data_IF_967479575491
#
_entry.id   IF_967479575491
#
_cell.length_a   1.000
_cell.length_b   1.000
_cell.length_c   1.000
_cell.angle_alpha   90.00
_cell.angle_beta   90.00
_cell.angle_gamma   90.00
#
_symmetry.space_group_name_H-M   'P 1'
#
loop_
_entity.id
_entity.type
_entity.pdbx_description
1 polymer ?
#
# COMPACT_ATOMS: atom_id res chain seq x y z
N UNK A 1 6.04 2.99 -7.41
CA UNK A 1 5.69 1.49 -7.06
C UNK A 1 4.20 1.63 -6.16
N UNK A 2 3.72 2.55 -5.15
CA UNK A 2 2.41 2.50 -4.92
C UNK A 2 1.42 2.15 -5.98
N UNK A 3 1.34 2.97 -6.45
CA UNK A 3 0.53 2.83 -8.01
C UNK A 3 0.38 1.34 -8.17
N UNK A 4 1.01 0.54 -8.06
CA UNK A 4 1.43 -0.87 -8.88
C UNK A 4 1.55 -0.91 -10.16
N UNK A 5 1.98 0.28 -10.89
CA UNK A 5 3.04 0.58 -11.80
C UNK A 5 4.22 -0.37 -12.26
N UNK A 6 4.85 -0.86 -11.41
CA UNK A 6 5.50 -1.80 -11.29
C UNK A 6 5.81 -3.60 -10.67
N UNK A 7 5.98 -4.29 -11.87
CA UNK A 7 4.73 -5.55 -11.09
C UNK A 7 6.52 -5.95 -10.49
N UNK A 8 6.19 -6.90 -9.58
CA UNK A 8 6.93 -7.84 -8.53
C UNK A 8 8.45 -9.35 -9.60
N UNK A 9 9.04 -8.53 -9.32
CA UNK A 9 10.42 -9.12 -10.89
C UNK A 9 11.07 -8.26 -11.40
N UNK A 10 9.83 -7.48 -11.92
CA UNK A 10 10.23 -6.57 -12.79
C UNK A 10 11.23 -5.73 -12.96
N UNK A 11 12.40 -5.42 -14.05
CA UNK A 11 13.88 -4.72 -14.16
C UNK A 11 13.72 -3.63 -14.40
N UNK A 12 14.37 -2.46 -13.48
CA UNK A 12 14.30 -1.26 -13.70
C UNK A 12 15.64 -0.90 -14.04
N UNK A 13 15.39 -0.18 -15.62
CA UNK A 13 16.39 0.46 -16.48
C UNK A 13 16.56 2.19 -16.13
N UNK A 14 17.79 2.48 -15.46
CA UNK A 14 17.96 4.12 -14.70
C UNK A 14 17.74 4.95 -16.52
N UNK A 15 18.24 4.21 -17.28
CA UNK A 15 18.04 5.36 -18.39
C UNK A 15 16.69 5.38 -19.25
N UNK A 16 16.03 4.45 -19.27
CA UNK A 16 14.38 3.99 -19.58
C UNK A 16 13.84 4.88 -18.72
N UNK A 17 14.14 4.99 -17.09
CA UNK A 17 13.19 6.36 -16.86
C UNK A 17 13.09 7.37 -16.46
N UNK A 18 14.88 7.45 -16.73
CA UNK A 18 15.04 9.09 -16.87
C UNK A 18 14.97 9.44 -18.16
N UNK A 19 15.00 8.55 -19.21
CA UNK A 19 14.37 9.21 -20.67
C UNK A 19 13.02 9.61 -20.25
N UNK A 20 11.59 9.02 -19.52
CA UNK A 20 10.57 8.93 -19.51
C UNK A 20 10.07 9.88 -18.62
N UNK A 21 11.26 10.15 -17.87
CA UNK A 21 10.69 11.16 -16.89
C UNK A 21 11.22 12.70 -17.44
N UNK A 22 12.26 12.53 -18.18
CA UNK A 22 12.48 13.88 -18.85
C UNK A 22 13.37 14.78 -17.85
N UNK A 23 14.06 13.54 -17.44
CA UNK A 23 15.36 14.20 -16.55
C UNK A 23 16.79 13.17 -16.56
N UNK A 24 18.01 13.35 -15.83
CA UNK A 24 19.41 13.00 -16.40
C UNK A 24 19.41 11.71 -15.59
N UNK A 25 20.14 10.51 -15.83
CA UNK A 25 20.76 9.65 -14.98
C UNK A 25 20.56 9.64 -13.93
N UNK A 26 21.24 11.19 -13.20
CA UNK A 26 21.95 11.05 -12.08
C UNK A 26 20.83 11.09 -10.83
N UNK A 27 19.70 11.62 -10.96
CA UNK A 27 18.74 11.77 -9.38
C UNK A 27 18.38 10.32 -9.76
N UNK A 28 17.80 9.77 -10.85
CA UNK A 28 16.82 8.76 -10.79
C UNK A 28 17.64 7.55 -9.74
N UNK A 29 19.39 7.40 -10.04
CA UNK A 29 19.90 6.54 -9.47
C UNK A 29 19.97 6.80 -8.33
N UNK A 30 20.14 8.06 -7.49
CA UNK A 30 20.25 8.70 -6.70
C UNK A 30 18.70 7.88 -6.02
N UNK A 31 17.21 8.16 -6.50
CA UNK A 31 16.46 7.71 -5.76
C UNK A 31 15.81 6.09 -5.70
N UNK A 32 16.60 5.36 -6.74
CA UNK A 32 16.70 4.05 -6.86
C UNK A 32 17.27 3.25 -5.86
N UNK A 33 18.98 4.14 -5.54
CA UNK A 33 19.31 3.94 -4.04
C UNK A 33 18.74 3.77 -2.89
N UNK A 34 18.00 4.87 -2.98
CA UNK A 34 17.59 5.12 -1.44
C UNK A 34 16.09 4.01 -1.27
N UNK A 35 15.52 3.52 -2.23
CA UNK A 35 14.01 2.47 -2.47
C UNK A 35 15.00 1.30 -2.42
N UNK A 36 16.44 0.83 -2.48
CA UNK A 36 16.91 -0.27 -2.67
C UNK A 36 17.45 -0.24 -0.81
N UNK A 37 17.96 0.58 -0.18
CA UNK A 37 17.94 0.77 1.32
C UNK A 37 16.79 0.44 1.65
N UNK A 38 15.41 0.76 1.76
CA UNK A 38 14.42 0.93 2.04
C UNK A 38 14.02 -0.24 1.87
N UNK A 39 14.35 -1.51 1.16
CA UNK A 39 13.93 -3.04 0.40
C UNK A 39 12.95 -3.20 -0.33
N UNK A 40 12.24 -1.55 -0.84
CA UNK A 40 11.37 -1.80 -2.24
C UNK A 40 11.68 -2.22 -3.18
N UNK A 41 13.47 -1.71 -3.66
CA UNK A 41 13.54 -2.37 -4.75
C UNK A 41 14.86 -3.65 -4.10
N UNK A 42 15.68 -4.85 -5.27
CA UNK A 42 17.20 -5.11 -4.41
C UNK A 42 17.77 -5.20 -6.31
N UNK A 43 19.05 -5.43 -6.03
CA UNK A 43 20.24 -5.33 -6.82
C UNK A 43 21.16 -4.06 -6.90
N UNK A 44 22.06 -4.09 -7.77
CA UNK A 44 23.12 -3.30 -7.51
C UNK A 44 22.98 -1.64 -8.87
N UNK A 45 22.56 -0.70 -8.16
CA UNK A 45 22.13 0.62 -9.00
C UNK A 45 23.46 0.66 -10.69
N UNK A 46 24.40 0.16 -10.52
CA UNK A 46 25.52 -0.17 -11.24
C UNK A 46 24.88 -1.03 -12.50
N UNK A 47 24.53 -2.29 -12.06
CA UNK A 47 24.16 -3.50 -12.78
C UNK A 47 22.77 -3.91 -13.53
N UNK A 48 21.93 -4.20 -12.54
CA UNK A 48 20.50 -4.43 -12.64
C UNK A 48 19.26 -4.20 -10.99
N UNK A 49 18.88 -3.12 -11.67
CA UNK A 49 17.78 -3.27 -9.98
C UNK A 49 16.73 -4.07 -10.51
N UNK A 50 15.41 -4.26 -9.82
CA UNK A 50 14.33 -5.08 -10.11
C UNK A 50 13.52 -4.72 -8.76
N UNK A 51 12.34 -4.64 -8.95
CA UNK A 51 11.01 -4.89 -7.42
C UNK A 51 11.34 -6.37 -7.35
N UNK A 52 11.36 -6.46 -5.63
CA UNK A 52 11.69 -7.67 -5.32
C UNK A 52 10.38 -8.44 -5.69
N UNK A 53 10.50 -10.48 -5.76
CA UNK A 53 9.13 -11.26 -5.19
C UNK A 53 8.99 -10.75 -4.83
N UNK A 54 7.60 -11.37 -4.71
CA UNK A 54 6.45 -11.19 -3.25
C UNK A 54 6.23 -12.82 -3.05
N UNK A 55 7.13 -13.37 -2.23
CA UNK A 55 6.79 -14.41 -1.94
C UNK A 55 5.72 -14.68 -0.61
N UNK A 56 5.24 -15.97 -0.46
CA UNK A 56 4.50 -15.75 1.02
C UNK A 56 5.20 -16.20 2.21
N UNK A 57 6.28 -15.80 2.26
CA UNK A 57 7.15 -16.00 3.47
C UNK A 57 7.11 -14.67 3.34
N UNK A 58 7.71 -13.57 2.73
CA UNK A 58 7.79 -12.89 2.89
C UNK A 58 6.69 -11.88 3.49
N UNK A 59 5.69 -11.90 2.43
CA UNK A 59 4.03 -11.15 2.90
C UNK A 59 3.54 -11.81 4.12
N UNK A 60 3.79 -13.15 5.20
CA UNK A 60 3.56 -13.47 6.05
C UNK A 60 4.47 -12.86 7.50
N UNK A 61 5.65 -12.70 6.91
CA UNK A 61 6.38 -11.43 7.80
C UNK A 61 6.52 -10.26 7.72
N UNK A 62 5.67 -9.63 6.78
CA UNK A 62 5.31 -7.91 6.81
C UNK A 62 4.06 -7.82 7.07
N UNK A 63 2.80 -8.71 6.92
CA UNK A 63 1.89 -8.38 7.64
C UNK A 63 1.46 -8.21 9.12
N UNK A 64 1.77 -8.72 9.86
CA UNK A 64 2.03 -8.63 10.96
C UNK A 64 2.71 -7.36 11.30
N UNK A 65 3.73 -6.78 11.10
CA UNK A 65 4.30 -5.55 11.42
C UNK A 65 3.71 -4.68 10.94
N UNK A 66 2.77 -4.61 9.83
CA UNK A 66 1.61 -3.42 9.20
C UNK A 66 0.64 -3.57 9.99
N UNK A 67 -0.26 -4.31 10.48
CA UNK A 67 -1.01 -4.60 10.99
C UNK A 67 -0.85 -3.58 12.14
N UNK A 68 -0.23 -3.53 13.07
CA UNK A 68 0.80 -3.08 14.59
C UNK A 68 1.29 -1.84 14.41
N UNK A 69 1.56 -1.41 13.60
CA UNK A 69 1.99 0.14 12.70
C UNK A 69 0.88 0.72 12.31
N UNK A 70 0.62 0.19 11.61
CA UNK A 70 -0.79 0.97 10.84
C UNK A 70 -1.56 1.00 11.80
N UNK A 71 -1.97 0.55 12.56
CA UNK A 71 -3.22 0.00 13.80
C UNK A 71 -2.98 1.28 14.66
N UNK A 72 -1.13 1.36 14.86
CA UNK A 72 -0.84 2.18 15.88
C UNK A 72 -0.98 3.90 15.87
N UNK A 73 -0.74 3.86 14.56
CA UNK A 73 -0.96 5.10 13.04
C UNK A 73 -2.77 5.48 13.58
N UNK A 74 -3.74 5.16 12.97
CA UNK A 74 -4.81 5.04 13.23
C UNK A 74 -5.38 5.47 15.31
N UNK A 75 -4.88 4.65 16.01
CA UNK A 75 -4.99 5.03 17.39
C UNK A 75 -4.48 6.27 18.04
N UNK A 76 -3.18 6.84 17.33
CA UNK A 76 -2.67 7.99 17.53
C UNK A 76 -3.36 8.92 16.70
N UNK A 77 -3.62 8.89 15.35
CA UNK A 77 -4.80 9.64 14.51
C UNK A 77 -6.08 10.20 15.58
N UNK A 78 -6.65 9.16 15.76
CA UNK A 78 -8.10 9.41 16.43
C UNK A 78 -8.15 10.41 17.29
N UNK A 79 -7.18 11.05 18.43
CA UNK A 79 -7.20 11.59 19.39
C UNK A 79 -6.87 13.25 18.54
N UNK A 80 -6.69 13.53 17.24
CA UNK A 80 -5.74 14.67 16.58
C UNK A 80 -6.73 14.65 15.22
N UNK A 81 -7.50 13.87 14.46
CA UNK A 81 -7.84 14.26 13.35
C UNK A 81 -8.68 14.92 13.43
N UNK A 82 -8.56 16.29 12.53
CA UNK A 82 -9.54 17.43 12.11
C UNK A 82 -10.98 17.44 11.51
N UNK A 83 -11.68 18.11 11.24
CA UNK A 83 -12.64 17.77 10.38
C UNK A 83 -12.44 18.15 9.00
N UNK A 84 -11.49 18.78 8.39
CA UNK A 84 -11.39 18.91 7.21
C UNK A 84 -10.68 17.06 7.18
N UNK A 85 -9.92 16.58 7.33
CA UNK A 85 -9.10 15.32 6.99
C UNK A 85 -10.52 14.24 7.06
N UNK A 86 -11.52 14.52 8.23
CA UNK A 86 -12.31 13.56 7.99
C UNK A 86 -13.17 13.28 6.72
N UNK A 87 -13.52 15.37 6.25
CA UNK A 87 -14.37 14.93 4.79
C UNK A 87 -13.38 14.61 4.14
N UNK A 88 -12.08 14.77 3.90
CA UNK A 88 -11.27 13.84 3.22
C UNK A 88 -11.89 12.47 3.18
N UNK A 89 -11.37 11.97 4.45
CA UNK A 89 -11.77 10.21 4.78
C UNK A 89 -13.24 10.18 3.79
N UNK A 90 -14.14 10.62 4.64
CA UNK A 90 -15.75 10.56 3.57
C UNK A 90 -15.70 10.60 2.28
N UNK A 91 -14.58 11.56 1.70
CA UNK A 91 -14.59 11.77 0.00
C UNK A 91 -14.30 10.55 -0.80
N UNK A 92 -12.75 9.65 0.06
CA UNK A 92 -12.57 8.61 -0.09
C UNK A 92 -13.45 7.50 -0.73
N UNK A 93 -13.93 7.30 0.84
CA UNK A 93 -15.13 5.96 0.74
C UNK A 93 -15.83 6.66 0.06
N UNK A 94 -16.12 7.45 -0.32
CA UNK A 94 -17.84 7.51 -1.54
C UNK A 94 -17.34 7.24 -2.98
N UNK A 95 -15.86 8.28 -3.37
CA UNK A 95 -15.00 7.72 -4.72
C UNK A 95 -14.83 6.15 -4.70
N UNK A 96 -14.72 5.18 -3.76
CA UNK A 96 -14.17 4.20 -3.66
C UNK A 96 -15.11 3.12 -3.99
N UNK A 97 -16.36 3.64 -3.21
CA UNK A 97 -17.85 2.88 -3.53
C UNK A 97 -18.50 2.86 -5.45
N UNK A 98 -18.00 4.51 -5.81
CA UNK A 98 -18.56 4.36 -6.88
C UNK A 98 -17.49 3.87 -7.82
N UNK A 99 -16.24 3.71 -7.79
CA UNK A 99 -15.05 3.21 -8.20
C UNK A 99 -15.55 1.42 -8.25
N UNK A 100 -15.50 0.67 -7.11
CA UNK A 100 -16.15 -0.57 -7.23
C UNK A 100 -17.56 -1.08 -7.89
N UNK A 101 -18.74 0.03 -8.06
CA UNK A 101 -19.70 -0.12 -9.16
C UNK A 101 -19.15 0.07 -9.72
N UNK A 102 -18.58 0.81 -10.97
CA UNK A 102 -17.86 0.66 -12.18
C UNK A 102 -16.66 -0.04 -12.47
N UNK A 103 -16.09 -1.03 -11.44
CA UNK A 103 -15.01 -1.70 -11.71
C UNK A 103 -14.06 -1.23 -12.14
N UNK A 104 -13.86 0.11 -11.24
CA UNK A 104 -12.76 0.90 -12.17
C UNK A 104 -11.57 0.52 -10.98
N UNK A 105 -10.56 -0.36 -11.38
CA UNK A 105 -9.22 -0.75 -10.06
C UNK A 105 -8.61 0.50 -9.79
N UNK A 106 -8.01 0.90 -11.09
CA UNK A 106 -7.28 2.67 -10.84
C UNK A 106 -7.59 3.55 -9.68
N UNK A 107 -8.81 4.21 -9.93
CA UNK A 107 -9.26 4.68 -9.35
C UNK A 107 -9.75 4.28 -7.37
N UNK A 108 -10.49 3.21 -7.61
CA UNK A 108 -10.23 2.43 -6.31
C UNK A 108 -9.04 2.85 -5.25
N UNK A 109 -7.77 1.87 -6.10
CA UNK A 109 -6.38 2.13 -5.33
C UNK A 109 -5.88 3.17 -5.27
N UNK A 110 -6.37 4.39 -6.06
CA UNK A 110 -5.41 5.69 -5.50
C UNK A 110 -6.61 5.92 -4.85
N UNK A 111 -7.97 6.31 -4.53
CA UNK A 111 -8.57 6.49 -3.52
C UNK A 111 -8.65 5.80 -1.78
N UNK A 112 -8.21 4.24 -2.04
CA UNK A 112 -7.52 3.22 -1.02
C UNK A 112 -6.23 4.02 -0.48
N UNK A 113 -5.32 4.08 -1.51
CA UNK A 113 -3.93 5.25 -1.17
C UNK A 113 -4.17 6.36 -0.27
N UNK A 114 -5.04 7.15 -0.81
CA UNK A 114 -5.35 8.43 -0.29
C UNK A 114 -6.16 8.47 1.19
N UNK A 115 -6.54 7.41 1.03
CA UNK A 115 -7.77 7.18 2.35
C UNK A 115 -6.61 7.33 3.87
N UNK A 116 -5.64 5.88 3.03
CA UNK A 116 -4.70 5.38 4.24
C UNK A 116 -3.97 6.55 4.74
N UNK A 117 -3.27 7.17 3.65
CA UNK A 117 -2.29 8.30 3.82
C UNK A 117 -2.42 9.56 4.78
N UNK A 118 -4.08 10.12 4.59
CA UNK A 118 -4.44 11.12 5.32
C UNK A 118 -4.31 10.45 7.01
N UNK A 119 -5.58 9.42 6.66
CA UNK A 119 -5.19 8.65 8.25
C UNK A 119 -4.03 8.26 8.81
N UNK A 120 -2.87 8.26 8.25
CA UNK A 120 -1.82 8.14 8.93
C UNK A 120 -0.84 9.45 9.25
N UNK A 121 -0.58 10.28 8.32
CA UNK A 121 -0.37 11.61 8.41
C UNK A 121 -1.35 11.98 9.96
N UNK A 122 -2.27 12.25 9.92
CA UNK A 122 -2.92 12.58 10.91
C UNK A 122 -2.66 11.97 12.65
N UNK A 123 -1.99 11.15 12.59
CA UNK A 123 -1.48 10.15 14.02
C UNK A 123 -0.05 11.26 14.68
N UNK A 124 0.78 12.47 13.21
CA UNK A 124 1.27 13.30 13.82
C UNK A 124 2.99 12.53 14.42
N UNK A 125 3.14 11.38 13.90
CA UNK A 125 4.46 10.52 14.36
C UNK A 125 5.06 10.82 13.11
N UNK A 126 6.49 11.47 12.99
CA UNK A 126 7.32 11.48 11.24
C UNK A 126 8.11 10.04 11.45
N UNK A 127 7.88 9.54 12.53
CA UNK A 127 9.20 8.33 12.85
C UNK A 127 8.26 6.89 12.60
N UNK A 128 6.90 6.89 13.01
CA UNK A 128 5.86 5.43 12.60
C UNK A 128 5.65 5.79 11.15
N UNK A 129 4.91 7.34 10.96
CA UNK A 129 4.84 7.49 9.14
C UNK A 129 6.12 6.79 8.23
N UNK A 130 7.44 7.44 8.53
CA UNK A 130 8.53 6.58 7.69
C UNK A 130 8.39 4.96 7.84
N UNK A 131 8.54 4.67 8.88
CA UNK A 131 8.09 3.17 8.84
C UNK A 131 7.16 2.72 8.02
N UNK A 132 5.93 3.22 8.29
CA UNK A 132 4.68 2.20 7.24
C UNK A 132 4.81 2.84 5.50
N UNK A 133 5.52 3.90 5.63
CA UNK A 133 5.71 4.39 4.26
C UNK A 133 6.83 3.48 3.61
N UNK A 134 7.58 2.79 4.28
CA UNK A 134 8.83 2.54 3.92
C UNK A 134 7.88 0.72 3.50
N UNK A 135 7.04 0.28 4.76
CA UNK A 135 6.65 -1.10 4.14
C UNK A 135 5.29 -0.88 3.06
N UNK A 136 4.93 0.01 2.04
CA UNK A 136 3.82 -0.07 2.19
C UNK A 136 4.93 0.30 0.24
N UNK A 137 6.09 0.96 0.39
CA UNK A 137 6.78 0.89 -0.86
C UNK A 137 6.97 -0.86 -0.99
N UNK A 138 7.16 -1.75 -0.22
CA UNK A 138 7.41 -3.32 -0.35
C UNK A 138 6.17 -4.21 -0.80
N UNK A 139 4.93 -3.36 -0.46
CA UNK A 139 3.61 -4.54 -1.04
C UNK A 139 2.56 -3.53 -1.86
N UNK A 140 3.39 -2.58 -2.05
CA UNK A 140 2.62 -1.51 -3.25
C UNK A 140 2.37 -2.27 -4.53
N UNK A 141 3.70 -3.29 -5.37
CA UNK A 141 3.29 -3.25 -6.00
C UNK A 141 2.64 -4.36 -6.53
N UNK A 142 2.65 -5.06 -5.18
CA UNK A 142 1.78 -6.49 -5.54
C UNK A 142 0.40 -6.53 -5.24
N UNK A 143 0.00 -4.73 -5.13
CA UNK A 143 -1.68 -4.59 -4.55
C UNK A 143 -2.63 -4.61 -6.02
N UNK A 144 -1.99 -4.33 -6.99
CA UNK A 144 -2.52 -4.41 -8.74
C UNK A 144 -2.99 -6.23 -8.50
N UNK A 145 -2.09 -6.84 -7.93
CA UNK A 145 -2.45 -7.86 -8.42
C UNK A 145 -4.35 -8.68 -7.54
N UNK A 146 -4.40 -7.85 -6.87
CA UNK A 146 -6.00 -8.18 -6.10
C UNK A 146 -6.62 -8.32 -6.80
N UNK A 147 -7.25 -7.24 -7.97
CA UNK A 147 -7.45 -6.75 -8.43
C UNK A 147 -8.03 -7.60 -10.24
N UNK A 148 -6.59 -8.24 -10.32
CA UNK A 148 -6.71 -8.93 -11.91
C UNK A 148 -7.34 -10.58 -11.77
N UNK A 149 -7.44 -11.22 -10.05
CA UNK A 149 -7.48 -11.64 -10.04
C UNK A 149 -8.49 -12.64 -8.95
N UNK A 150 -9.40 -11.02 -8.75
CA UNK A 150 -10.37 -11.48 -7.62
C UNK A 150 -11.91 -11.25 -8.31
N UNK A 151 -12.59 -11.74 -7.97
CA UNK A 151 -14.37 -11.36 -7.70
C UNK A 151 -14.18 -10.03 -7.00
N UNK A 152 -14.46 -8.85 -7.49
CA UNK A 152 -14.69 -7.83 -6.82
C UNK A 152 -15.56 -7.55 -5.58
N UNK A 153 -17.06 -8.84 -5.89
CA UNK A 153 -17.60 -8.72 -5.01
C UNK A 153 -17.69 -8.71 -3.47
N UNK A 154 -16.21 -8.03 -2.70
CA UNK A 154 -15.98 -8.74 -2.02
C UNK A 154 -15.86 -7.41 -0.79
N UNK A 155 -15.67 -7.39 0.66
CA UNK A 155 -15.97 -6.47 1.21
C UNK A 155 -15.37 -5.40 1.52
N UNK A 156 -14.32 -4.84 0.34
CA UNK A 156 -13.39 -3.41 -0.05
C UNK A 156 -13.68 -2.74 0.58
N UNK A 157 -14.48 -2.16 0.69
CA UNK A 157 -14.93 -0.96 1.49
C UNK A 157 -15.44 -0.99 2.96
N UNK A 158 -16.24 -1.84 3.07
CA UNK A 158 -16.61 -1.93 3.97
C UNK A 158 -15.88 -1.46 5.76
N UNK A 159 -14.61 -1.61 5.62
CA UNK A 159 -13.79 -1.48 6.86
C UNK A 159 -13.45 -0.04 6.89
N UNK A 160 -12.94 0.67 5.91
CA UNK A 160 -13.28 1.76 5.73
C UNK A 160 -14.55 2.72 6.50
N UNK A 161 -15.51 2.42 5.52
CA UNK A 161 -16.75 2.79 6.28
C UNK A 161 -16.64 2.73 7.63
N UNK A 162 -16.34 1.65 8.05
CA UNK A 162 -16.13 1.35 9.45
C UNK A 162 -15.42 2.38 10.82
N UNK A 163 -14.05 2.63 10.06
CA UNK A 163 -13.21 3.37 10.58
C UNK A 163 -13.53 4.57 10.51
N UNK A 164 -14.14 5.19 9.34
CA UNK A 164 -14.61 6.73 9.47
C UNK A 164 -15.63 6.53 10.32
N UNK A 165 -16.62 6.02 10.58
CA UNK A 165 -17.69 6.21 11.83
C UNK A 165 -17.15 6.29 12.86
N UNK A 166 -16.10 5.30 13.44
CA UNK A 166 -15.44 5.43 14.35
C UNK A 166 -14.81 6.51 14.61
N UNK A 167 -14.00 7.09 13.94
CA UNK A 167 -13.43 8.18 13.89
C UNK A 167 -14.28 9.23 13.97
N UNK A 168 -15.23 9.49 13.55
CA UNK A 168 -16.73 10.29 13.57
C UNK A 168 -16.88 10.64 15.18
N UNK A 169 -17.49 9.33 15.62
CA UNK A 169 -17.87 8.99 16.88
C UNK A 169 -16.39 9.38 17.94
N UNK A 170 -15.32 9.79 18.08
CA UNK A 170 -14.19 9.86 18.32
C UNK A 170 -13.91 8.14 19.28
N UNK A 171 -14.38 7.09 18.39
CA UNK A 171 -13.90 5.86 19.02
C UNK A 171 -12.70 5.35 18.50
N UNK A 172 -11.63 5.96 19.30
CA UNK A 172 -10.22 5.39 18.65
C UNK A 172 -9.62 4.01 18.42
N UNK A 173 -10.21 3.12 19.72
CA UNK A 173 -10.10 1.60 19.79
C UNK A 173 -11.06 0.78 18.40
N UNK A 174 -12.03 1.64 18.18
CA UNK A 174 -12.75 0.91 17.09
C UNK A 174 -12.09 0.90 15.57
N UNK A 175 -11.68 2.55 15.67
CA UNK A 175 -11.45 2.72 14.49
C UNK A 175 -9.52 1.69 13.90
N UNK A 176 -9.60 1.82 15.13
CA UNK A 176 -7.89 0.85 15.19
C UNK A 176 -8.21 -0.62 14.30
N UNK A 177 -9.15 -0.88 15.03
CA UNK A 177 -9.60 -2.63 15.14
C UNK A 177 -10.60 -2.60 13.48
N UNK A 178 -11.11 -1.52 13.03
CA UNK A 178 -11.27 -1.48 11.78
C UNK A 178 -10.13 -1.37 10.92
N UNK A 179 -9.47 -0.79 10.78
CA UNK A 179 -7.93 -0.95 10.24
C UNK A 179 -7.20 -2.23 10.51
N UNK A 180 -7.18 -2.49 11.34
CA UNK A 180 -6.24 -3.94 11.44
C UNK A 180 -7.30 -4.96 10.67
N UNK A 181 -8.29 -5.02 10.68
CA UNK A 181 -9.61 -6.25 10.30
C UNK A 181 -9.23 -5.49 8.36
N UNK A 182 -9.13 -4.94 8.01
CA UNK A 182 -8.96 -4.86 6.87
C UNK A 182 -7.49 -4.73 6.40
N UNK A 183 -6.77 -4.74 6.91
CA UNK A 183 -5.10 -5.43 6.86
C UNK A 183 -5.23 -6.88 7.17
N UNK A 184 -5.89 -7.40 7.92
CA UNK A 184 -5.98 -8.82 8.22
C UNK A 184 -6.89 -9.33 6.61
N UNK A 185 -8.01 -8.76 6.65
CA UNK A 185 -9.10 -9.60 5.59
C UNK A 185 -8.24 -9.70 4.29
N UNK A 186 -7.34 -8.78 3.86
CA UNK A 186 -6.30 -8.40 2.73
C UNK A 186 -5.08 -9.25 2.74
N UNK A 187 -4.89 -9.29 4.03
CA UNK A 187 -3.51 -10.19 4.07
C UNK A 187 -3.64 -11.40 3.79
N UNK A 188 -5.03 -12.35 4.24
CA UNK A 188 -5.44 -13.31 3.83
C UNK A 188 -5.14 -13.25 2.78
N UNK A 189 -6.26 -13.12 1.86
CA UNK A 189 -6.39 -12.94 0.03
C UNK A 189 -5.48 -13.17 -0.36
N UNK A 190 -4.44 -12.46 0.04
CA UNK A 190 -2.95 -11.94 -0.85
C UNK A 190 -2.28 -13.74 -0.46
N UNK A 191 -2.03 -14.17 0.82
CA UNK A 191 -1.66 -15.01 0.93
C UNK A 191 -2.13 -16.62 0.36
N UNK A 192 -3.35 -16.41 0.02
CA UNK A 192 -3.95 -17.37 -0.57
C UNK A 192 -3.91 -17.41 -2.19
N UNK A 193 -3.81 -16.11 -2.98
CA UNK A 193 -3.00 -16.26 -4.34
C UNK A 193 -1.98 -16.39 -4.17
N UNK A 194 -0.74 -16.01 -3.23
CA UNK A 194 0.96 -16.40 -3.36
C UNK A 194 0.89 -17.85 -3.08
N UNK A 195 -0.20 -18.89 -2.65
CA UNK A 195 -0.06 -20.16 -2.22
C UNK A 195 -0.44 -20.63 -3.96
N UNK A 196 -1.24 -20.21 -4.40
CA UNK A 196 -1.52 -20.79 -5.79
C UNK A 196 -1.11 -20.44 -6.92
N UNK A 197 0.18 -19.67 -6.49
CA UNK A 197 1.16 -19.32 -8.08
C UNK A 197 2.54 -20.03 -7.30
N UNK A 198 3.05 -21.28 -8.08
CA UNK A 198 4.33 -21.60 -7.85
C UNK A 198 5.15 -20.76 -8.19
N UNK A 199 6.63 -21.03 -7.06
CA UNK A 199 7.39 -19.78 -7.55
C UNK A 199 7.87 -19.92 -9.12
N UNK A 200 8.00 -18.51 -9.46
CA UNK A 200 8.37 -18.22 -11.05
C UNK A 200 9.91 -19.10 -10.92
N UNK A 201 10.48 -19.64 -11.64
CA UNK A 201 11.49 -20.33 -11.88
C UNK A 201 12.45 -19.18 -12.25
N UNK A 202 13.39 -18.95 -11.79
CA UNK A 202 14.33 -18.02 -12.07
C UNK A 202 15.22 -18.60 -13.40
N UNK A 203 14.58 -17.63 -14.48
CA UNK A 203 15.60 -18.02 -15.80
C UNK A 203 16.89 -17.62 -15.51
N UNK A 204 17.63 -18.82 -15.28
CA UNK A 204 19.16 -18.29 -15.18
C UNK A 204 19.82 -17.77 -16.04
#
# INVERSE_FOLDING_TARGET
>A
LLSGRFQPGERLKIRDLAAEWGTSPMPVRAALQRLVAEGALEGEAQRSLRVPAMTRERFEQLLPVRINLEGLAVALAAARISAAELATLQGCVERMQVALRERDVQAYLADNSQFHLVLYQACANPVLLRLIESLWLQVGPFFHRLFTEADLSLRLNDFHSDCLKALQAGDGPAARAAIEQDLQYFGNFLLNLLSLTPPSRARQ
#
